data_IF_746222474351
#
_entry.id   IF_746222474351
#
_cell.length_a   1.000
_cell.length_b   1.000
_cell.length_c   1.000
_cell.angle_alpha   90.00
_cell.angle_beta   90.00
_cell.angle_gamma   90.00
#
_symmetry.space_group_name_H-M   'P 1'
#
loop_
_entity.id
_entity.type
_entity.pdbx_description
1 polymer ?
#
# COMPACT_ATOMS: atom_id res chain seq x y z
N UNK A 1 -26.14 37.84 -14.61
CA UNK A 1 -25.78 36.80 -13.55
C UNK A 1 -25.22 35.60 -14.41
N UNK A 2 -23.99 35.54 -13.43
CA UNK A 2 -22.74 34.52 -13.93
C UNK A 2 -22.97 33.36 -14.02
N UNK A 3 -23.13 32.43 -14.54
CA UNK A 3 -23.01 31.11 -14.79
C UNK A 3 -22.37 30.28 -14.13
N UNK A 4 -22.67 30.18 -12.54
CA UNK A 4 -21.90 29.21 -11.25
C UNK A 4 -21.90 27.43 -11.57
N UNK A 5 -22.32 27.35 -12.81
CA UNK A 5 -22.13 25.89 -12.95
C UNK A 5 -20.55 24.84 -13.02
N UNK A 6 -20.68 24.02 -11.72
CA UNK A 6 -19.82 23.21 -11.75
C UNK A 6 -19.94 21.53 -12.29
N UNK A 7 -19.37 21.14 -12.97
CA UNK A 7 -19.22 19.80 -13.55
C UNK A 7 -18.31 18.54 -13.10
N UNK A 8 -18.76 17.76 -12.94
CA UNK A 8 -17.95 16.72 -12.13
C UNK A 8 -17.86 15.36 -13.47
N UNK A 9 -16.48 15.36 -13.62
CA UNK A 9 -15.71 14.25 -14.81
C UNK A 9 -15.47 12.99 -13.27
N UNK A 10 -15.75 11.81 -13.94
CA UNK A 10 -15.27 10.47 -13.19
C UNK A 10 -14.46 9.84 -14.71
N UNK A 11 -13.60 9.38 -14.43
CA UNK A 11 -12.96 8.45 -15.36
C UNK A 11 -13.19 6.96 -14.67
N UNK A 12 -14.19 5.87 -14.84
CA UNK A 12 -14.52 5.14 -14.85
C UNK A 12 -14.13 4.29 -14.39
N UNK A 13 -12.84 3.66 -14.82
CA UNK A 13 -11.82 3.15 -14.68
C UNK A 13 -10.36 3.18 -13.79
N UNK A 14 -10.69 4.43 -13.25
CA UNK A 14 -9.53 5.21 -12.65
C UNK A 14 -8.60 4.37 -12.08
N UNK A 15 -9.14 3.68 -11.08
CA UNK A 15 -8.54 2.87 -10.17
C UNK A 15 -7.84 1.84 -10.71
N UNK A 16 -8.27 0.62 -11.59
CA UNK A 16 -7.59 -0.36 -12.17
C UNK A 16 -6.32 0.40 -13.05
N UNK A 17 -6.75 1.46 -13.81
CA UNK A 17 -5.56 1.94 -14.55
C UNK A 17 -4.67 2.45 -13.85
N UNK A 18 -4.65 3.18 -12.46
CA UNK A 18 -3.20 3.49 -12.14
C UNK A 18 -2.69 2.12 -11.34
N UNK A 19 -3.24 1.25 -11.03
CA UNK A 19 -2.98 -0.06 -10.14
C UNK A 19 -2.17 -0.93 -11.11
N UNK A 20 -2.62 -0.64 -12.17
CA UNK A 20 -1.82 -1.26 -13.69
C UNK A 20 -0.51 -0.78 -13.46
N UNK A 21 -0.82 0.45 -13.69
CA UNK A 21 0.37 1.39 -14.02
C UNK A 21 1.56 0.98 -12.99
N UNK A 22 1.09 1.25 -11.81
CA UNK A 22 2.47 1.25 -10.57
C UNK A 22 3.09 -0.54 -10.66
N UNK A 23 2.07 -1.64 -11.42
CA UNK A 23 2.68 -2.61 -11.18
C UNK A 23 3.30 -2.73 -12.33
N UNK A 24 3.10 -2.27 -14.09
CA UNK A 24 3.73 -2.18 -15.17
C UNK A 24 5.38 -1.22 -14.51
N UNK A 25 5.01 -0.26 -14.07
CA UNK A 25 6.21 0.48 -13.21
C UNK A 25 7.52 -0.08 -12.52
N UNK A 26 6.90 -0.60 -11.45
CA UNK A 26 7.61 -2.10 -10.57
C UNK A 26 8.44 -2.82 -11.75
N UNK A 27 7.61 -3.99 -12.48
CA UNK A 27 7.95 -4.56 -13.05
C UNK A 27 8.89 -4.60 -14.17
N UNK A 28 9.00 -2.78 -14.45
CA UNK A 28 10.13 -2.64 -15.32
C UNK A 28 11.32 -1.71 -14.82
N UNK A 29 11.02 -2.11 -13.66
CA UNK A 29 11.87 -1.30 -13.00
C UNK A 29 12.16 0.21 -13.00
N UNK A 30 11.22 0.59 -13.34
CA UNK A 30 11.29 2.32 -13.70
C UNK A 30 10.82 3.10 -12.11
N UNK A 31 11.64 3.85 -12.12
CA UNK A 31 11.37 5.17 -11.16
C UNK A 31 11.51 4.54 -9.66
N UNK A 32 11.98 3.13 -9.59
CA UNK A 32 12.47 2.45 -8.29
C UNK A 32 13.24 3.31 -7.44
N UNK A 33 12.79 3.42 -6.03
CA UNK A 33 13.85 4.31 -5.49
C UNK A 33 14.29 3.78 -4.03
N UNK A 34 13.72 2.85 -3.87
CA UNK A 34 13.93 1.81 -2.39
C UNK A 34 14.57 0.18 -2.76
N UNK A 35 15.47 -0.29 -2.23
CA UNK A 35 15.29 -1.82 -2.02
C UNK A 35 15.58 -2.03 -0.89
N UNK A 36 14.35 -3.28 -0.56
CA UNK A 36 14.28 -4.44 0.51
C UNK A 36 15.14 -5.60 -0.26
N UNK A 37 15.95 -5.75 1.29
CA UNK A 37 16.81 -6.64 0.83
C UNK A 37 16.66 -7.64 2.39
N UNK A 38 16.52 -8.95 2.07
CA UNK A 38 16.23 -10.51 2.58
C UNK A 38 16.61 -11.61 2.52
N UNK A 39 17.37 -12.33 3.39
CA UNK A 39 18.25 -14.08 2.62
C UNK A 39 18.90 -13.48 2.02
N UNK A 40 19.59 -12.75 1.97
CA UNK A 40 20.38 -12.52 0.55
C UNK A 40 19.99 -12.36 -0.41
N UNK A 41 19.38 -11.92 -0.94
CA UNK A 41 17.93 -11.37 -2.27
C UNK A 41 17.59 -10.00 -1.77
N UNK A 42 16.98 -9.44 -2.91
CA UNK A 42 16.43 -7.51 -2.86
C UNK A 42 15.22 -7.63 -3.98
N UNK A 43 14.31 -6.94 -3.71
CA UNK A 43 13.21 -6.59 -3.99
C UNK A 43 13.11 -4.94 -4.51
N UNK A 44 13.38 -4.71 -5.45
CA UNK A 44 13.24 -2.92 -5.98
C UNK A 44 12.07 -2.77 -5.53
N UNK A 45 11.50 -1.59 -5.66
CA UNK A 45 10.24 -1.07 -4.98
C UNK A 45 10.28 0.89 -5.01
N UNK A 46 8.59 1.35 -5.14
CA UNK A 46 8.94 2.74 -4.54
C UNK A 46 8.34 3.15 -3.32
N UNK A 47 9.26 4.25 -2.72
CA UNK A 47 9.30 4.50 -1.59
C UNK A 47 7.97 5.13 -1.21
N UNK A 48 7.44 5.97 -2.24
CA UNK A 48 5.96 6.60 -1.99
C UNK A 48 4.47 5.43 -1.61
N UNK A 49 4.95 4.31 -2.84
CA UNK A 49 3.43 3.52 -2.87
C UNK A 49 4.14 2.38 -0.91
N UNK A 50 5.26 1.77 -0.67
CA UNK A 50 5.33 1.46 0.73
C UNK A 50 5.10 2.70 1.63
N UNK A 51 5.35 3.73 1.70
CA UNK A 51 4.72 4.29 2.65
C UNK A 51 3.45 4.88 2.85
N UNK A 52 2.25 4.85 1.54
CA UNK A 52 1.43 4.81 1.34
C UNK A 52 0.57 3.77 2.27
N UNK A 53 1.14 2.47 2.01
CA UNK A 53 0.47 1.28 2.61
C UNK A 53 1.16 0.32 3.77
N UNK A 54 2.57 1.32 4.70
CA UNK A 54 2.90 0.76 5.40
C UNK A 54 3.47 2.28 6.27
N UNK A 55 2.53 2.29 7.89
CA UNK A 55 3.71 3.29 8.79
C UNK A 55 5.05 3.18 8.90
N UNK A 56 5.11 1.71 9.18
CA UNK A 56 6.84 1.70 9.33
C UNK A 56 7.53 1.72 8.89
N UNK A 57 7.55 1.65 6.90
CA UNK A 57 8.14 2.18 5.98
C UNK A 57 8.20 3.70 5.90
N UNK A 58 7.22 4.38 6.04
CA UNK A 58 6.86 5.82 6.12
C UNK A 58 7.73 6.52 7.15
N UNK A 59 7.70 5.91 8.28
CA UNK A 59 8.56 6.31 9.54
C UNK A 59 10.04 6.57 9.19
N UNK A 60 10.23 5.18 8.38
CA UNK A 60 11.83 4.76 8.20
C UNK A 60 12.37 5.46 7.51
N UNK A 61 11.72 5.45 6.00
CA UNK A 61 11.96 6.41 5.03
C UNK A 61 12.04 7.93 4.86
N UNK A 62 11.53 8.61 5.86
CA UNK A 62 11.11 9.85 6.16
C UNK A 62 12.45 10.10 7.19
N UNK A 63 13.37 9.10 7.74
CA UNK A 63 14.09 9.12 8.89
C UNK A 63 15.57 9.13 7.93
N UNK A 64 15.21 8.66 6.57
CA UNK A 64 16.41 8.22 5.89
C UNK A 64 16.87 8.66 4.34
N UNK A 65 17.89 10.02 4.47
CA UNK A 65 17.79 10.99 3.41
C UNK A 65 18.73 10.35 2.88
N UNK A 66 18.36 9.75 1.98
CA UNK A 66 19.13 9.23 0.81
C UNK A 66 18.14 9.01 -0.39
N UNK A 67 18.96 8.71 -1.61
CA UNK A 67 18.74 8.60 -2.73
C UNK A 67 18.36 7.27 -2.94
N UNK A 68 18.56 6.53 -2.50
CA UNK A 68 18.54 4.82 -2.94
C UNK A 68 18.87 4.14 -1.55
N UNK A 69 18.06 4.34 -0.72
CA UNK A 69 18.11 3.25 1.01
C UNK A 69 18.01 1.64 0.40
N UNK A 70 18.97 1.33 0.87
CA UNK A 70 18.76 -0.19 0.83
C UNK A 70 18.15 -0.64 2.11
N UNK A 71 17.00 -1.18 2.44
CA UNK A 71 16.66 -1.72 3.46
C UNK A 71 16.77 -2.77 4.16
N UNK A 72 17.72 -3.43 5.31
CA UNK A 72 17.92 -4.83 5.23
C UNK A 72 17.26 -5.45 6.29
N UNK A 73 15.80 -6.21 5.82
CA UNK A 73 15.29 -7.08 6.86
C UNK A 73 15.62 -8.11 7.48
N UNK A 74 15.90 -8.11 8.70
CA UNK A 74 15.89 -9.72 9.60
C UNK A 74 14.87 -10.42 9.99
N UNK A 75 14.74 -11.65 9.39
CA UNK A 75 13.80 -12.52 10.03
C UNK A 75 13.09 -12.41 9.13
N UNK A 76 12.86 -12.60 8.15
CA UNK A 76 11.83 -12.22 7.23
C UNK A 76 11.79 -13.11 6.21
N UNK A 77 11.52 -13.93 5.85
CA UNK A 77 11.82 -14.85 4.52
C UNK A 77 11.19 -14.29 3.38
N UNK A 78 12.41 -14.41 2.26
CA UNK A 78 11.99 -13.95 0.75
C UNK A 78 10.75 -14.15 0.53
N UNK A 79 10.04 -15.26 0.65
CA UNK A 79 8.70 -15.60 -0.36
C UNK A 79 7.31 -14.75 0.64
N UNK A 80 8.03 -14.60 1.86
CA UNK A 80 7.03 -13.70 2.66
C UNK A 80 6.96 -12.16 2.47
N UNK A 81 8.21 -11.58 2.45
CA UNK A 81 8.52 -10.64 1.72
C UNK A 81 7.62 -10.01 -0.09
N UNK A 82 8.63 -10.80 -0.81
CA UNK A 82 7.72 -10.98 -1.68
C UNK A 82 6.44 -10.89 -1.93
N UNK A 83 5.35 -11.78 -1.45
CA UNK A 83 3.96 -11.84 -1.63
C UNK A 83 3.57 -10.68 -0.70
N UNK A 84 4.01 -9.77 0.43
CA UNK A 84 3.67 -8.95 0.77
C UNK A 84 4.07 -7.65 -0.10
N UNK A 85 5.02 -7.54 -0.85
CA UNK A 85 5.30 -6.50 -1.93
C UNK A 85 4.34 -7.07 -3.18
N UNK A 86 3.76 -7.79 -3.33
CA UNK A 86 2.49 -8.15 -4.48
C UNK A 86 1.82 -7.75 -4.06
N UNK A 87 1.26 -8.02 -2.86
CA UNK A 87 -0.09 -7.50 -2.05
C UNK A 87 0.00 -6.37 -1.92
N UNK A 88 0.61 -5.18 -1.79
CA UNK A 88 1.00 -4.00 -1.84
C UNK A 88 0.60 -3.10 -3.20
N UNK A 89 1.02 -4.08 -4.23
CA UNK A 89 0.67 -3.16 -5.80
C UNK A 89 -0.18 -4.19 -6.30
N UNK A 90 -0.91 -4.89 -6.28
CA UNK A 90 -1.97 -6.02 -6.76
C UNK A 90 -3.36 -5.46 -5.88
N UNK A 91 -3.03 -5.31 -4.94
CA UNK A 91 -4.18 -5.15 -3.59
C UNK A 91 -4.62 -6.37 -2.99
N UNK A 92 -3.78 -7.59 -3.69
CA UNK A 92 -4.09 -9.01 -3.48
C UNK A 92 -3.24 -9.97 -3.88
N UNK A 93 -3.40 -11.29 -2.89
CA UNK A 93 -1.82 -12.28 -2.71
C UNK A 93 -2.32 -13.47 -2.89
N UNK A 94 -2.08 -14.29 -3.46
CA UNK A 94 -1.99 -15.92 -3.09
C UNK A 94 -1.13 -16.18 -2.39
N UNK A 95 -1.39 -17.01 -1.13
CA UNK A 95 -0.43 -17.47 0.08
C UNK A 95 -1.14 -18.73 -0.06
N UNK A 96 0.27 -19.66 0.39
CA UNK A 96 -0.06 -21.13 0.40
C UNK A 96 -0.72 -21.24 2.21
N UNK A 97 -1.40 -22.21 2.61
CA UNK A 97 -1.68 -22.36 3.93
C UNK A 97 -0.70 -22.52 5.00
N UNK A 98 0.56 -23.43 4.45
CA UNK A 98 1.65 -23.60 5.39
C UNK A 98 2.34 -22.22 5.76
N UNK A 99 2.21 -21.01 5.03
CA UNK A 99 3.10 -20.14 4.90
C UNK A 99 2.27 -18.51 5.51
N UNK A 100 1.06 -19.02 5.25
CA UNK A 100 -0.24 -17.90 5.78
C UNK A 100 0.22 -17.36 7.45
N UNK A 101 0.57 -18.22 7.99
CA UNK A 101 1.22 -17.46 9.65
C UNK A 101 2.20 -16.51 9.53
N UNK A 102 3.26 -17.26 9.04
CA UNK A 102 4.30 -16.55 8.99
C UNK A 102 4.25 -15.41 8.03
N UNK A 103 3.51 -15.32 6.38
CA UNK A 103 3.30 -13.87 6.16
C UNK A 103 2.50 -12.85 6.67
N UNK A 104 1.25 -13.34 7.67
CA UNK A 104 0.80 -12.59 8.37
C UNK A 104 1.34 -11.76 9.44
N UNK A 105 2.70 -13.01 10.03
CA UNK A 105 3.24 -12.23 11.33
C UNK A 105 4.42 -11.11 10.56
N UNK A 106 4.63 -11.00 9.38
CA UNK A 106 5.49 -10.47 9.00
C UNK A 106 4.93 -8.40 8.16
N UNK A 107 3.73 -8.97 7.82
CA UNK A 107 2.36 -7.84 7.39
C UNK A 107 2.73 -7.38 8.92
N UNK A 108 2.18 -8.15 10.13
CA UNK A 108 2.24 -7.15 11.51
C UNK A 108 3.42 -6.37 11.91
N UNK A 109 4.93 -7.20 11.59
CA UNK A 109 5.74 -6.53 11.72
C UNK A 109 6.25 -5.21 10.90
N UNK A 110 6.00 -5.01 9.88
CA UNK A 110 5.69 -4.14 8.73
C UNK A 110 4.59 -2.96 8.81
N UNK A 111 3.86 -3.39 9.60
CA UNK A 111 2.49 -2.58 9.77
C UNK A 111 1.84 -2.74 8.11
N UNK A 112 1.10 -3.43 7.88
CA UNK A 112 0.82 -3.10 6.43
C UNK A 112 -0.45 -3.39 6.30
N UNK A 113 -0.82 -2.28 6.44
CA UNK A 113 -2.27 -1.48 5.52
C UNK A 113 -3.18 -2.63 5.39
N UNK A 114 -4.48 -3.26 5.81
CA UNK A 114 -4.82 -4.06 5.33
C UNK A 114 -5.15 -5.61 5.88
N UNK A 115 -3.71 -5.97 6.25
CA UNK A 115 -3.28 -7.31 6.49
C UNK A 115 -3.09 -7.24 8.61
N UNK A 116 -3.38 -6.13 9.09
CA UNK A 116 -2.98 -5.96 10.26
C UNK A 116 -3.81 -5.55 11.38
N UNK A 117 -4.72 -5.81 12.03
CA UNK A 117 -5.34 -5.22 13.25
C UNK A 117 -4.72 -3.80 13.81
N UNK A 118 -5.61 -2.63 13.39
CA UNK A 118 -5.02 -1.88 13.94
C UNK A 118 -5.56 -1.70 15.36
N UNK A 119 -4.63 -2.11 16.30
CA UNK A 119 -4.63 -1.42 17.75
C UNK A 119 -4.78 -0.11 18.11
N UNK A 120 -5.87 0.44 18.21
CA UNK A 120 -7.14 1.69 18.28
C UNK A 120 -5.37 2.59 18.80
N UNK A 121 -4.72 3.57 17.57
CA UNK A 121 -4.49 5.53 18.80
C UNK A 121 -4.85 6.01 17.58
N UNK A 122 -5.61 6.91 18.65
CA UNK A 122 -6.35 7.64 17.93
C UNK A 122 -5.75 9.52 17.54
N UNK A 123 -5.06 10.04 16.49
CA UNK A 123 -5.19 11.45 16.42
C UNK A 123 -4.49 11.34 14.89
N UNK A 124 -5.22 12.64 14.64
CA UNK A 124 -5.52 13.12 12.93
C UNK A 124 -4.49 12.99 12.02
N UNK A 125 -5.05 11.92 11.19
CA UNK A 125 -4.47 11.83 9.77
C UNK A 125 -5.84 11.20 9.04
N UNK A 126 -6.48 12.03 8.47
CA UNK A 126 -7.53 11.54 7.99
C UNK A 126 -6.91 11.83 5.97
N UNK A 127 -6.07 10.81 5.91
CA UNK A 127 -5.93 10.75 4.61
C UNK A 127 -5.22 9.11 4.16
N UNK A 128 -5.54 8.55 5.50
CA UNK A 128 -5.13 7.13 5.83
C UNK A 128 -5.89 6.00 4.96
N UNK A 129 -5.65 5.51 3.57
CA UNK A 129 -6.24 4.99 2.53
C UNK A 129 -7.24 6.13 1.82
N UNK A 130 -6.80 6.69 0.90
CA UNK A 130 -8.08 7.08 -0.17
C UNK A 130 -7.48 6.43 -1.57
N UNK A 131 -6.38 5.85 -1.04
CA UNK A 131 -7.07 4.77 -2.23
C UNK A 131 -7.65 3.45 -1.59
N UNK A 132 -7.87 3.02 -0.93
CA UNK A 132 -9.08 1.77 -0.15
C UNK A 132 -10.37 2.51 0.13
N UNK A 133 -10.33 4.42 0.40
CA UNK A 133 -11.61 5.17 0.64
C UNK A 133 -12.71 4.70 -1.32
N UNK A 134 -12.11 4.11 -1.97
CA UNK A 134 -13.11 3.78 -3.30
C UNK A 134 -13.21 2.61 -3.33
N UNK A 135 -13.14 2.13 -2.51
CA UNK A 135 -13.76 0.47 -1.52
C UNK A 135 -14.85 0.54 -1.36
N UNK A 136 -15.02 1.61 -0.14
CA UNK A 136 -16.57 1.86 0.28
C UNK A 136 -17.43 2.63 -0.60
N UNK A 137 -16.87 3.28 -1.87
CA UNK A 137 -18.15 4.06 -2.64
C UNK A 137 -18.49 3.43 -3.71
N UNK A 138 -17.88 2.54 -3.79
CA UNK A 138 -18.43 1.35 -5.41
C UNK A 138 -19.23 0.31 -5.00
N UNK A 139 -19.93 -0.24 -3.80
CA UNK A 139 -20.96 -0.90 -3.06
C UNK A 139 -22.35 -0.06 -3.27
N UNK A 140 -22.95 -0.43 -4.17
CA UNK A 140 -24.52 -0.04 -4.58
C UNK A 140 -25.03 0.06 -3.59
N UNK A 141 -25.53 0.39 -1.93
CA UNK A 141 -26.69 0.34 -0.77
C UNK A 141 -25.95 0.23 0.21
N UNK A 142 -25.01 1.08 0.60
CA UNK A 142 -24.52 1.29 1.49
C UNK A 142 -25.01 3.01 1.95
N UNK A 143 -25.60 3.21 2.88
CA UNK A 143 -25.81 4.18 3.88
C UNK A 143 -25.01 4.39 4.57
N UNK A 144 -24.23 5.78 4.57
CA UNK A 144 -23.52 6.09 5.77
C UNK A 144 -24.25 6.38 7.38
N UNK A 145 -23.89 5.95 8.36
CA UNK A 145 -24.06 6.63 9.68
C UNK A 145 -24.10 7.99 10.27
N UNK A 146 -24.53 8.89 9.90
CA UNK A 146 -24.25 10.48 11.09
C UNK A 146 -24.44 11.32 9.49
N UNK A 147 -25.60 11.33 9.31
CA UNK A 147 -26.63 12.18 8.58
C UNK A 147 -27.81 12.27 9.36
N UNK A 148 -27.77 12.96 10.68
CA UNK A 148 -29.02 14.08 10.99
C UNK A 148 -27.96 14.92 12.40
#
# INVERSE_FOLDING_TARGET
MVDTQHFCLRWNNYQSSITSAFENLRDDEDFVDVTLACDGKSLKAHRVVLSACSPYFRELLKSTPCKHPVIVLQDVAFSDLHALVEFIYHGEVNVHQRSLSSFLKTAEVLRVSGLTQQADQTDRDEVRCSFFFFFFLSLPGVQLPGRD
#
